data_IF_017533727577
#
_entry.id   IF_017533727577
#
_cell.length_a   1.000
_cell.length_b   1.000
_cell.length_c   1.000
_cell.angle_alpha   90.00
_cell.angle_beta   90.00
_cell.angle_gamma   90.00
#
_symmetry.space_group_name_H-M   'P 1'
#
loop_
_entity.id
_entity.type
_entity.pdbx_description
1 polymer ?
#
# COMPACT_ATOMS: atom_id res chain seq x y z
N UNK A 1 -1.09 5.11 10.17
CA UNK A 1 -2.36 4.01 10.02
C UNK A 1 -3.09 3.74 11.51
N UNK A 2 -4.48 4.22 11.14
CA UNK A 2 -5.11 3.59 12.39
C UNK A 2 -5.39 2.39 12.89
N UNK A 3 -5.89 1.90 13.56
CA UNK A 3 -6.60 0.58 13.76
C UNK A 3 -7.75 0.70 14.26
N UNK A 4 -8.37 -0.34 13.16
CA UNK A 4 -10.30 -0.23 13.00
C UNK A 4 -10.46 -1.49 14.43
N UNK A 5 -11.48 -1.22 14.95
CA UNK A 5 -12.06 -1.59 15.80
C UNK A 5 -13.18 -2.35 15.89
N UNK A 6 -13.59 -3.56 15.38
CA UNK A 6 -14.99 -4.38 14.60
C UNK A 6 -16.37 -3.99 15.31
N UNK A 7 -16.55 -3.17 14.58
CA UNK A 7 -18.48 -3.02 15.41
C UNK A 7 -19.26 -3.83 14.66
N UNK A 8 -20.38 -3.71 14.34
CA UNK A 8 -21.55 -5.25 14.42
C UNK A 8 -21.58 -5.50 13.12
N UNK A 9 -21.33 -4.43 12.28
CA UNK A 9 -21.47 -5.12 10.49
C UNK A 9 -19.90 -5.47 10.33
N UNK A 10 -19.15 -5.72 11.31
CA UNK A 10 -17.77 -5.95 11.01
C UNK A 10 -16.39 -4.98 10.50
N UNK A 11 -15.61 -6.03 10.13
CA UNK A 11 -14.52 -4.58 9.27
C UNK A 11 -15.28 -4.72 7.65
N UNK A 12 -14.57 -3.84 7.35
CA UNK A 12 -14.80 -3.22 5.18
C UNK A 12 -13.27 -3.44 5.03
N UNK A 13 -12.96 -3.97 3.49
CA UNK A 13 -11.83 -4.07 2.66
C UNK A 13 -11.96 -3.26 1.91
N UNK A 14 -11.11 -2.41 1.37
CA UNK A 14 -10.98 -1.57 -0.30
C UNK A 14 -11.78 0.03 0.17
N UNK A 15 -11.54 0.90 -0.99
CA UNK A 15 -11.91 2.12 -1.23
C UNK A 15 -13.27 2.47 0.04
N UNK A 16 -13.48 2.70 0.71
CA UNK A 16 -15.19 3.75 1.38
C UNK A 16 -14.58 5.39 1.15
N UNK A 17 -15.08 5.91 0.13
CA UNK A 17 -15.13 7.33 0.29
C UNK A 17 -13.44 7.96 -0.15
N UNK A 18 -12.85 8.44 1.55
CA UNK A 18 -11.57 8.92 1.34
C UNK A 18 -10.90 8.10 2.39
N UNK A 19 -11.54 6.63 2.66
CA UNK A 19 -10.66 5.92 3.16
C UNK A 19 -10.48 4.83 2.94
N UNK A 20 -9.20 3.79 3.07
CA UNK A 20 -9.20 2.68 2.77
C UNK A 20 -9.04 1.78 3.92
N UNK A 21 -9.92 0.79 3.82
CA UNK A 21 -9.74 -0.09 4.73
C UNK A 21 -9.11 -1.46 4.51
N UNK A 22 -8.11 -2.10 5.43
CA UNK A 22 -7.19 -3.16 4.47
C UNK A 22 -7.27 -4.31 6.39
N UNK A 23 -6.90 -5.57 6.39
CA UNK A 23 -6.33 -6.29 7.02
C UNK A 23 -4.66 -6.00 7.24
N UNK A 24 -4.09 -6.06 8.11
CA UNK A 24 -2.78 -6.38 8.34
C UNK A 24 -2.54 -6.83 9.61
N UNK A 25 -1.67 -8.12 9.77
CA UNK A 25 -1.27 -8.71 11.20
C UNK A 25 -2.85 -9.25 11.63
N UNK A 26 -4.20 -9.59 10.48
CA UNK A 26 -4.86 -10.29 11.20
C UNK A 26 -5.84 -8.89 12.44
N UNK A 27 -5.47 -7.37 12.09
CA UNK A 27 -6.15 -6.49 12.65
C UNK A 27 -6.39 -5.82 11.59
N UNK A 28 -8.32 -5.20 11.67
CA UNK A 28 -8.41 -4.89 10.62
C UNK A 28 -7.65 -3.32 10.73
N UNK A 29 -7.56 -2.68 9.61
CA UNK A 29 -6.64 -1.18 9.56
C UNK A 29 -7.48 -0.49 8.68
N UNK A 30 -7.14 1.03 9.24
CA UNK A 30 -8.01 2.19 8.42
C UNK A 30 -6.93 2.84 7.71
N UNK A 31 -6.66 3.37 6.65
CA UNK A 31 -5.85 4.70 6.02
C UNK A 31 -6.47 5.67 5.22
N UNK A 32 -5.89 6.92 5.36
CA UNK A 32 -6.14 7.65 4.41
C UNK A 32 -5.98 7.16 3.11
N UNK A 33 -6.82 7.82 2.23
CA UNK A 33 -6.46 7.54 0.68
C UNK A 33 -5.23 8.61 0.25
N UNK A 34 -4.50 7.72 -0.38
CA UNK A 34 -3.24 8.36 -0.75
C UNK A 34 -3.49 9.67 -1.87
N UNK A 35 -2.97 10.67 -1.02
CA UNK A 35 -3.06 11.98 -1.70
C UNK A 35 -2.22 12.45 -3.04
N UNK A 36 -2.91 12.17 -4.65
CA UNK A 36 -2.40 12.74 -5.62
C UNK A 36 -1.46 13.91 -5.26
N UNK A 37 -0.06 14.14 -5.20
CA UNK A 37 0.69 15.00 -5.07
C UNK A 37 1.68 15.26 -6.20
N UNK A 38 2.20 16.20 -6.78
CA UNK A 38 3.55 16.24 -7.39
C UNK A 38 4.81 16.13 -6.44
N UNK A 39 5.03 14.77 -6.17
CA UNK A 39 6.11 15.07 -5.16
C UNK A 39 7.41 14.40 -5.83
N UNK A 40 8.41 15.17 -5.88
CA UNK A 40 9.73 14.74 -6.24
C UNK A 40 10.23 13.66 -5.28
N UNK A 41 10.91 12.19 -5.90
CA UNK A 41 11.26 11.56 -4.75
C UNK A 41 12.45 11.89 -4.45
N UNK A 42 12.69 11.62 -3.19
CA UNK A 42 14.22 11.84 -2.78
C UNK A 42 15.33 10.75 -3.21
N UNK A 43 16.42 11.22 -3.44
CA UNK A 43 17.25 9.97 -3.87
C UNK A 43 17.49 8.84 -3.31
N UNK A 44 17.30 8.71 -2.26
CA UNK A 44 17.05 7.03 -1.42
C UNK A 44 15.54 6.77 -1.87
N UNK A 45 14.80 7.26 -2.02
CA UNK A 45 13.24 6.85 -2.90
C UNK A 45 13.68 6.28 -4.04
N UNK A 46 14.49 6.61 -4.91
CA UNK A 46 15.32 6.61 -6.50
C UNK A 46 15.83 5.11 -6.22
N UNK A 47 16.77 5.25 -5.50
CA UNK A 47 17.74 3.97 -5.35
C UNK A 47 16.85 2.68 -4.75
N UNK A 48 15.43 2.92 -4.16
CA UNK A 48 14.74 1.61 -3.90
C UNK A 48 14.41 1.21 -4.59
N UNK A 49 13.45 2.36 -5.70
CA UNK A 49 12.49 2.17 -7.18
C UNK A 49 13.68 1.30 -7.46
N UNK A 50 14.56 1.87 -7.89
CA UNK A 50 15.85 1.10 -8.84
C UNK A 50 16.41 -0.60 -8.51
N UNK A 51 16.61 -0.48 -7.41
CA UNK A 51 16.63 -1.72 -6.71
C UNK A 51 15.36 -2.84 -7.13
N UNK A 52 14.60 -2.51 -6.83
CA UNK A 52 12.87 -3.05 -6.93
C UNK A 52 13.09 -3.40 -8.62
N UNK A 53 12.65 -2.43 -9.75
CA UNK A 53 13.02 -2.44 -10.83
C UNK A 53 13.95 -3.45 -11.44
N UNK A 54 15.33 -3.52 -10.77
CA UNK A 54 16.10 -4.55 -11.17
C UNK A 54 15.70 -5.98 -11.04
N UNK A 55 15.36 -6.03 -10.00
CA UNK A 55 15.25 -7.58 -9.11
C UNK A 55 13.95 -7.92 -10.01
N UNK A 56 12.61 -7.11 -10.42
CA UNK A 56 11.61 -7.45 -11.19
C UNK A 56 12.20 -7.81 -12.63
N UNK A 57 12.72 -6.94 -12.99
CA UNK A 57 12.78 -7.24 -14.65
C UNK A 57 14.02 -8.50 -14.45
N UNK A 58 14.62 -8.93 -13.57
CA UNK A 58 15.34 -10.11 -13.61
C UNK A 58 14.46 -11.66 -13.09
N UNK A 59 13.40 -11.75 -12.86
CA UNK A 59 12.71 -12.45 -12.78
C UNK A 59 11.65 -12.75 -13.06
N UNK A 60 11.27 -11.50 -13.93
CA UNK A 60 10.05 -11.27 -14.94
C UNK A 60 10.28 -12.49 -16.08
N UNK A 61 11.32 -12.43 -16.61
CA UNK A 61 11.41 -13.77 -17.78
C UNK A 61 11.00 -14.91 -17.12
N UNK A 62 11.02 -15.38 -15.44
CA UNK A 62 11.17 -16.57 -15.14
C UNK A 62 9.98 -17.15 -15.21
N UNK A 63 9.03 -15.94 -14.93
CA UNK A 63 7.73 -16.22 -14.15
C UNK A 63 6.58 -16.08 -15.09
N UNK A 64 6.89 -16.40 -16.71
CA UNK A 64 6.06 -16.56 -17.48
C UNK A 64 5.17 -17.63 -17.23
#
# INVERSE_FOLDING_TARGET
MATFEKGILGGFSGKVGNVVGSRWRGKNVMRSLPQRGKYTPTTKQEEQRLKFKTVISFLSPIVG
#
